data_IF_166766706826
#
_entry.id   IF_166766706826
#
_cell.length_a   1.000
_cell.length_b   1.000
_cell.length_c   1.000
_cell.angle_alpha   90.00
_cell.angle_beta   90.00
_cell.angle_gamma   90.00
#
_symmetry.space_group_name_H-M   'P 1'
#
loop_
_entity.id
_entity.type
_entity.pdbx_description
1 polymer ?
#
# COMPACT_ATOMS: atom_id res chain seq x y z
N UNK A 1 31.23 73.81 -46.81
CA UNK A 1 29.54 73.81 -47.46
C UNK A 1 28.79 72.76 -46.76
N UNK A 2 28.06 72.85 -46.23
CA UNK A 2 27.02 72.19 -45.63
C UNK A 2 25.78 72.18 -46.43
N UNK A 3 25.29 71.24 -46.66
CA UNK A 3 23.72 71.29 -47.50
C UNK A 3 22.53 69.85 -46.83
N UNK A 4 21.48 70.28 -46.22
CA UNK A 4 20.93 69.26 -45.54
C UNK A 4 19.57 69.43 -46.12
N UNK A 5 18.65 68.49 -46.24
CA UNK A 5 17.40 68.13 -46.41
C UNK A 5 16.48 68.69 -47.32
N UNK A 6 15.71 67.47 -47.89
CA UNK A 6 14.41 67.50 -47.00
C UNK A 6 13.71 66.34 -46.70
N UNK A 7 13.52 65.46 -45.82
CA UNK A 7 12.86 64.51 -45.52
C UNK A 7 10.92 64.59 -45.53
N UNK A 8 10.47 63.58 -46.13
CA UNK A 8 9.08 63.05 -45.36
C UNK A 8 8.57 62.31 -46.48
N UNK A 9 7.33 61.36 -46.05
CA UNK A 9 6.95 61.24 -44.85
C UNK A 9 6.44 59.90 -44.22
N UNK A 10 6.12 59.08 -43.52
CA UNK A 10 6.05 58.25 -42.56
C UNK A 10 4.85 57.43 -43.19
N UNK A 11 4.30 56.39 -43.51
CA UNK A 11 3.34 55.79 -43.70
C UNK A 11 2.93 55.13 -42.22
N UNK A 12 1.90 55.19 -41.99
CA UNK A 12 1.15 54.57 -40.78
C UNK A 12 0.83 53.03 -41.18
N UNK A 13 0.41 52.30 -39.86
CA UNK A 13 0.11 51.14 -40.06
C UNK A 13 -0.86 50.77 -40.46
N UNK A 14 -1.12 49.35 -41.01
CA UNK A 14 -2.25 48.64 -41.97
C UNK A 14 -3.13 48.16 -40.34
N UNK A 15 -4.33 48.39 -40.74
CA UNK A 15 -5.50 47.50 -39.45
C UNK A 15 -5.73 46.51 -39.87
N UNK A 16 -5.44 45.00 -39.77
CA UNK A 16 -5.84 43.84 -39.89
C UNK A 16 -7.14 43.59 -40.00
N UNK A 17 -7.46 43.16 -41.05
CA UNK A 17 -8.93 42.44 -41.51
C UNK A 17 -9.39 41.62 -40.67
N UNK A 18 -10.24 41.31 -40.20
CA UNK A 18 -11.02 40.00 -39.52
C UNK A 18 -11.28 38.67 -40.66
N UNK A 19 -10.19 37.94 -40.57
CA UNK A 19 -10.67 36.80 -41.55
C UNK A 19 -10.77 35.65 -40.97
N UNK A 20 -12.04 34.62 -40.81
CA UNK A 20 -12.79 33.54 -40.77
C UNK A 20 -11.39 32.30 -40.32
N UNK A 21 -11.63 31.61 -39.55
CA UNK A 21 -11.16 30.63 -39.21
C UNK A 21 -10.48 30.03 -37.95
N UNK A 22 -10.69 30.76 -36.64
CA UNK A 22 -9.95 29.87 -35.34
C UNK A 22 -10.61 28.45 -35.32
N UNK A 23 -9.82 27.45 -35.60
CA UNK A 23 -10.12 26.34 -35.18
C UNK A 23 -9.73 25.57 -34.23
N UNK A 24 -10.70 25.72 -32.91
CA UNK A 24 -10.78 25.78 -31.60
C UNK A 24 -9.53 24.32 -31.33
N UNK A 25 -8.79 24.83 -30.66
CA UNK A 25 -7.86 23.61 -30.10
C UNK A 25 -8.49 22.98 -29.48
N UNK A 26 -8.84 21.40 -30.66
CA UNK A 26 -8.58 19.93 -29.89
C UNK A 26 -8.81 19.65 -28.60
N UNK A 27 -9.80 20.54 -27.08
CA UNK A 27 -9.90 20.29 -26.09
C UNK A 27 -10.80 18.45 -25.92
N UNK A 28 -10.86 17.34 -26.66
CA UNK A 28 -11.19 16.01 -26.52
C UNK A 28 -9.96 15.25 -26.15
N UNK A 29 -8.70 15.60 -27.51
CA UNK A 29 -7.59 14.80 -27.43
C UNK A 29 -7.24 15.10 -26.05
N UNK A 30 -6.53 16.78 -25.58
CA UNK A 30 -5.65 16.77 -24.57
C UNK A 30 -6.46 16.06 -22.98
N UNK A 31 -8.01 15.97 -23.26
CA UNK A 31 -8.77 15.67 -21.89
C UNK A 31 -8.45 13.77 -22.01
N UNK A 32 -8.54 13.08 -23.37
CA UNK A 32 -8.68 11.71 -23.74
C UNK A 32 -6.77 11.45 -23.25
N UNK A 33 -5.60 12.27 -23.50
CA UNK A 33 -4.36 11.91 -23.19
C UNK A 33 -4.72 12.12 -21.36
N UNK A 34 -4.52 12.83 -20.86
CA UNK A 34 -4.46 12.85 -19.16
C UNK A 34 -5.30 12.07 -19.04
N UNK A 35 -6.60 11.61 -19.12
CA UNK A 35 -7.27 10.14 -18.41
C UNK A 35 -6.49 9.21 -18.83
N UNK A 36 -5.95 8.61 -20.06
CA UNK A 36 -4.94 7.42 -20.21
C UNK A 36 -3.86 7.62 -18.83
N UNK A 37 -2.78 8.90 -19.45
CA UNK A 37 -2.02 8.57 -18.02
C UNK A 37 -2.30 8.72 -16.93
N UNK A 38 -3.02 9.09 -16.10
CA UNK A 38 -3.59 8.97 -15.35
C UNK A 38 -4.39 7.65 -14.90
N UNK A 39 -4.83 6.40 -15.60
CA UNK A 39 -5.46 5.31 -15.61
C UNK A 39 -3.89 4.36 -15.76
N UNK A 40 -3.16 4.77 -16.24
CA UNK A 40 -1.32 4.14 -16.19
C UNK A 40 -0.78 4.46 -14.59
N UNK A 41 -0.80 5.46 -14.42
CA UNK A 41 -0.31 6.23 -12.96
C UNK A 41 -1.14 5.33 -12.13
N UNK A 42 -2.15 5.18 -12.21
CA UNK A 42 -3.42 4.12 -11.17
C UNK A 42 -2.56 2.57 -10.84
N UNK A 43 -2.54 2.27 -11.84
CA UNK A 43 -1.95 0.64 -12.36
C UNK A 43 -0.78 0.73 -11.84
N UNK A 44 0.03 1.28 -12.03
CA UNK A 44 1.64 2.02 -11.42
C UNK A 44 1.56 1.60 -9.86
N UNK A 45 1.20 2.55 -9.46
CA UNK A 45 0.93 2.70 -8.16
C UNK A 45 0.32 1.42 -7.54
N UNK A 46 -0.58 0.76 -7.85
CA UNK A 46 -1.60 -0.35 -7.30
C UNK A 46 -0.24 -1.40 -6.88
N UNK A 47 0.77 -1.81 -8.34
CA UNK A 47 1.82 -2.96 -7.88
C UNK A 47 2.62 -2.34 -7.23
N UNK A 48 3.31 -1.18 -7.17
CA UNK A 48 4.37 -0.49 -6.42
C UNK A 48 3.85 0.72 -4.77
N UNK A 49 3.22 0.87 -4.59
CA UNK A 49 2.62 1.23 -3.00
C UNK A 49 1.82 0.49 -2.92
N UNK A 50 0.77 -0.15 -3.16
CA UNK A 50 -0.13 -0.96 -2.03
C UNK A 50 0.04 -1.99 -1.89
N UNK A 51 1.45 -2.84 -2.49
CA UNK A 51 2.21 -4.02 -2.40
C UNK A 51 1.87 -4.15 -1.15
N UNK A 52 2.48 -3.93 -0.28
CA UNK A 52 2.88 -4.53 1.08
C UNK A 52 1.74 -4.59 2.08
N UNK A 53 0.88 -3.36 2.02
CA UNK A 53 -0.91 -3.31 2.81
C UNK A 53 -1.43 -4.32 1.75
N UNK A 54 -1.39 -4.33 0.88
CA UNK A 54 -2.42 -5.62 0.10
C UNK A 54 -2.20 -6.91 0.00
N UNK A 55 -0.48 -7.27 0.75
CA UNK A 55 -0.41 -8.85 1.38
C UNK A 55 -0.65 -9.05 3.14
N UNK A 56 -1.38 -8.02 3.27
CA UNK A 56 -1.54 -8.03 4.63
C UNK A 56 -2.35 -9.57 5.18
N UNK A 57 -3.52 -9.70 4.13
CA UNK A 57 -4.28 -10.23 4.31
C UNK A 57 -4.00 -11.79 4.76
N UNK A 58 -2.68 -12.49 4.31
CA UNK A 58 -2.09 -13.73 4.52
C UNK A 58 -2.00 -13.85 5.75
N UNK A 59 -1.43 -12.90 6.83
CA UNK A 59 -1.06 -12.97 8.17
C UNK A 59 -1.75 -12.16 9.17
N UNK A 60 -2.10 -11.02 8.93
CA UNK A 60 -2.74 -10.28 10.17
C UNK A 60 -3.85 -10.48 10.94
N UNK A 61 -4.84 -11.76 9.93
CA UNK A 61 -6.36 -12.10 10.82
C UNK A 61 -5.58 -13.03 11.43
N UNK A 62 -4.64 -14.35 10.92
CA UNK A 62 -4.11 -15.34 11.59
C UNK A 62 -3.63 -15.51 13.07
N UNK A 63 -2.67 -13.96 13.26
CA UNK A 63 -1.52 -13.43 13.91
C UNK A 63 -2.47 -13.30 15.21
N UNK A 64 -4.55 -13.01 14.92
CA UNK A 64 -5.18 -12.16 15.78
C UNK A 64 -5.71 -13.32 16.63
N UNK A 65 -5.84 -14.65 16.06
CA UNK A 65 -6.06 -15.79 16.62
C UNK A 65 -5.76 -16.97 16.10
N UNK A 66 -4.41 -17.19 16.45
CA UNK A 66 -3.31 -18.41 16.07
C UNK A 66 -2.17 -17.76 16.29
N UNK A 67 -1.65 -18.88 17.11
CA UNK A 67 -0.17 -18.26 18.19
C UNK A 67 -0.55 -18.30 19.63
N UNK A 68 0.40 -18.05 20.81
CA UNK A 68 1.16 -17.64 21.95
C UNK A 68 0.20 -16.67 22.61
N UNK A 69 0.00 -15.64 21.69
CA UNK A 69 -0.68 -14.56 22.69
C UNK A 69 -2.12 -14.09 21.76
N UNK A 70 -2.38 -15.31 20.98
CA UNK A 70 -3.86 -15.23 19.91
C UNK A 70 -4.96 -15.16 21.15
N UNK A 71 -6.45 -14.68 20.47
CA UNK A 71 -7.58 -14.81 21.08
C UNK A 71 -8.21 -15.72 20.26
N UNK A 72 -9.25 -16.02 21.38
CA UNK A 72 -10.34 -17.54 20.69
C UNK A 72 -11.27 -16.53 19.80
N UNK A 73 -11.41 -17.92 19.02
CA UNK A 73 -12.16 -17.42 17.71
C UNK A 73 -13.82 -17.17 18.04
N UNK A 74 -14.21 -16.39 19.08
CA UNK A 74 -15.50 -16.32 19.58
C UNK A 74 -16.29 -16.03 18.63
N UNK A 75 -17.39 -15.34 18.55
CA UNK A 75 -18.52 -14.66 17.50
C UNK A 75 -17.99 -13.34 17.95
N UNK A 76 -18.22 -12.87 19.14
CA UNK A 76 -17.74 -11.71 19.48
C UNK A 76 -16.74 -11.36 19.28
N UNK A 77 -15.34 -11.97 19.30
CA UNK A 77 -14.40 -11.42 19.52
C UNK A 77 -13.84 -11.79 17.77
N UNK A 78 -14.39 -12.32 17.12
CA UNK A 78 -14.77 -11.85 15.41
C UNK A 78 -14.96 -10.90 15.03
N UNK A 79 -16.28 -10.25 15.24
CA UNK A 79 -16.28 -8.98 14.51
C UNK A 79 -16.02 -8.51 15.92
N UNK A 80 -15.43 -8.11 16.91
CA UNK A 80 -14.73 -7.39 17.46
C UNK A 80 -13.41 -6.68 16.39
N UNK A 81 -12.33 -7.89 16.29
CA UNK A 81 -11.13 -7.82 15.37
C UNK A 81 -11.45 -7.22 13.80
N UNK A 82 -12.16 -7.80 13.46
CA UNK A 82 -13.15 -7.39 11.79
C UNK A 82 -13.44 -5.89 12.06
N UNK A 83 -13.89 -5.74 13.22
CA UNK A 83 -14.16 -4.19 13.34
C UNK A 83 -13.35 -3.70 13.57
N UNK A 84 -11.91 -3.60 14.29
CA UNK A 84 -11.00 -2.91 14.68
C UNK A 84 -10.24 -2.64 13.47
N UNK A 85 -10.27 -3.78 12.58
CA UNK A 85 -9.01 -3.96 11.39
C UNK A 85 -9.57 -2.60 10.69
N UNK A 86 -11.32 -2.53 10.29
CA UNK A 86 -12.02 -2.06 8.76
C UNK A 86 -11.39 -0.79 10.06
N UNK A 87 -11.98 -0.28 11.18
CA UNK A 87 -11.70 0.83 11.59
C UNK A 87 -10.06 1.51 11.34
N UNK A 88 -9.16 0.54 11.64
CA UNK A 88 -7.73 0.91 11.23
C UNK A 88 -7.77 1.22 10.10
N UNK A 89 -7.86 0.65 9.02
CA UNK A 89 -7.97 0.97 7.42
C UNK A 89 -8.49 2.46 7.06
N UNK A 90 -9.96 2.54 7.82
CA UNK A 90 -9.96 4.20 7.58
C UNK A 90 -9.57 5.47 8.61
N UNK A 91 -9.55 4.93 9.96
CA UNK A 91 -8.67 6.11 10.25
C UNK A 91 -7.32 6.16 10.11
N UNK A 92 -6.62 5.20 10.13
CA UNK A 92 -5.05 5.05 10.06
C UNK A 92 -4.77 5.53 8.68
N UNK A 93 -5.11 4.71 7.64
CA UNK A 93 -4.88 4.42 6.11
C UNK A 93 -5.60 6.00 5.46
N UNK A 94 -6.63 5.79 5.43
CA UNK A 94 -7.62 6.52 4.75
C UNK A 94 -7.93 8.00 4.81
N UNK A 95 -8.07 8.30 6.48
CA UNK A 95 -7.88 9.47 7.39
C UNK A 95 -6.34 10.49 7.18
N UNK A 96 -5.91 9.76 8.41
CA UNK A 96 -4.40 10.18 8.44
C UNK A 96 -3.70 9.86 7.45
N UNK A 97 -3.18 8.89 6.79
CA UNK A 97 -2.32 8.95 5.65
C UNK A 97 -2.83 9.78 4.45
N UNK A 98 -3.93 9.43 4.06
CA UNK A 98 -4.43 9.69 2.05
C UNK A 98 -5.29 11.25 2.50
N UNK A 99 -5.79 11.52 3.59
CA UNK A 99 -6.28 13.15 3.39
C UNK A 99 -6.02 13.63 4.41
N UNK A 100 -4.92 13.69 5.35
CA UNK A 100 -4.35 14.48 5.51
C UNK A 100 -2.63 14.37 5.93
N UNK A 101 -2.00 13.46 5.97
CA UNK A 101 -0.80 13.20 5.66
C UNK A 101 -0.42 13.78 3.90
N UNK A 102 -0.98 13.16 2.81
CA UNK A 102 -0.80 13.74 1.66
C UNK A 102 -1.12 15.00 1.38
N UNK A 103 -1.64 15.90 2.60
CA UNK A 103 -1.72 17.04 1.70
C UNK A 103 -0.67 18.48 2.64
N UNK A 104 0.64 17.57 3.43
CA UNK A 104 1.65 18.17 4.07
C UNK A 104 2.48 17.57 3.49
N UNK A 105 3.00 17.62 1.91
CA UNK A 105 3.98 17.50 1.03
C UNK A 105 4.76 18.82 0.91
N UNK A 106 6.42 18.09 0.76
CA UNK A 106 7.23 19.42 0.42
C UNK A 106 7.31 19.53 -1.00
N UNK A 107 6.85 20.47 -1.94
CA UNK A 107 7.26 20.42 -3.55
C UNK A 107 6.91 19.19 -4.19
N UNK A 108 5.91 18.44 -3.65
CA UNK A 108 5.64 16.99 -4.47
C UNK A 108 6.17 16.17 -3.85
N UNK A 109 7.42 16.19 -3.04
CA UNK A 109 8.07 14.96 -2.73
C UNK A 109 7.16 14.79 -1.34
N UNK A 110 7.17 13.43 -0.98
CA UNK A 110 6.66 12.90 0.47
C UNK A 110 7.69 12.20 1.12
N UNK A 111 7.81 11.84 2.76
CA UNK A 111 8.77 10.89 3.32
C UNK A 111 8.97 11.74 4.50
N UNK A 112 9.51 10.96 5.67
CA UNK A 112 9.82 11.24 7.13
C UNK A 112 10.99 12.56 7.15
N UNK A 113 11.97 12.59 6.01
CA UNK A 113 12.84 13.63 5.81
C UNK A 113 11.95 14.78 5.00
N UNK A 114 10.82 14.95 4.28
CA UNK A 114 10.43 16.33 3.51
C UNK A 114 9.43 17.07 5.38
N UNK A 115 8.62 16.15 5.85
CA UNK A 115 7.95 16.86 7.68
C UNK A 115 9.62 17.37 8.35
N UNK A 116 10.65 16.34 8.01
CA UNK A 116 11.93 16.85 9.06
C UNK A 116 12.41 18.45 8.39
N UNK A 117 11.83 18.96 7.30
CA UNK A 117 12.63 19.83 6.75
C UNK A 117 11.65 20.88 6.37
N UNK A 118 10.45 21.04 6.80
CA UNK A 118 8.81 21.45 6.89
C UNK A 118 9.15 21.86 8.04
N UNK A 119 9.63 21.50 9.27
CA UNK A 119 9.50 21.55 10.58
C UNK A 119 10.62 22.21 11.05
N UNK A 120 11.99 22.56 10.40
CA UNK A 120 13.16 22.75 10.60
C UNK A 120 13.18 24.49 11.39
N UNK A 121 12.37 24.99 11.37
CA UNK A 121 12.20 26.75 11.40
C UNK A 121 12.92 27.08 12.77
N UNK A 122 13.02 25.79 14.00
CA UNK A 122 13.68 26.48 15.44
C UNK A 122 15.08 25.55 15.59
N UNK A 123 16.31 26.59 16.03
CA UNK A 123 17.58 25.98 16.16
C UNK A 123 17.98 24.86 17.39
N UNK A 124 17.12 24.92 17.96
CA UNK A 124 17.08 23.79 19.05
C UNK A 124 16.27 22.86 18.75
N UNK A 125 15.06 23.03 18.16
CA UNK A 125 14.22 21.50 17.76
C UNK A 125 14.67 21.12 16.50
N UNK A 126 15.37 21.49 15.76
CA UNK A 126 16.75 20.62 14.64
C UNK A 126 17.18 19.59 15.51
N UNK A 127 17.87 19.98 16.36
CA UNK A 127 18.54 18.59 16.69
C UNK A 127 17.87 17.64 17.67
N UNK A 128 16.51 17.29 18.12
CA UNK A 128 15.52 16.57 18.42
C UNK A 128 14.62 16.15 17.30
N UNK A 129 14.24 17.02 16.35
CA UNK A 129 13.62 16.32 15.18
C UNK A 129 14.52 15.43 14.32
N UNK A 130 15.67 16.20 14.21
CA UNK A 130 17.21 15.04 13.87
C UNK A 130 17.10 13.82 14.36
N UNK A 131 17.39 13.92 15.89
CA UNK A 131 17.27 12.25 16.65
C UNK A 131 16.23 11.62 16.20
N UNK A 132 14.69 12.32 16.27
CA UNK A 132 13.51 11.43 15.73
C UNK A 132 13.36 11.02 14.29
N UNK A 133 14.40 11.48 13.46
CA UNK A 133 14.33 11.01 12.49
C UNK A 133 14.76 9.97 12.00
N UNK A 134 16.33 9.83 12.66
CA UNK A 134 17.22 8.94 12.39
C UNK A 134 16.25 7.80 12.95
N UNK A 135 16.20 8.19 14.42
CA UNK A 135 15.66 7.09 14.95
C UNK A 135 14.07 6.35 13.90
N UNK A 136 13.29 7.05 13.37
CA UNK A 136 12.25 6.48 12.62
C UNK A 136 12.55 6.00 10.94
N UNK A 137 14.16 6.41 10.66
CA UNK A 137 15.02 6.01 9.76
C UNK A 137 15.15 4.51 10.03
N UNK A 138 16.00 4.24 11.18
CA UNK A 138 16.24 3.17 11.69
C UNK A 138 15.14 2.10 11.79
N UNK A 139 13.36 2.86 12.50
CA UNK A 139 12.50 1.50 12.23
C UNK A 139 12.06 1.29 11.16
N UNK A 140 12.06 1.96 9.72
CA UNK A 140 12.16 2.10 8.33
C UNK A 140 12.84 0.48 8.10
N UNK A 141 14.12 0.76 8.46
CA UNK A 141 14.91 -0.08 8.15
C UNK A 141 14.74 -1.30 8.73
N UNK A 142 14.21 -1.89 9.72
CA UNK A 142 13.53 -2.94 10.57
C UNK A 142 12.58 -3.43 10.14
N UNK A 143 12.09 -2.56 9.44
CA UNK A 143 10.47 -3.15 8.87
C UNK A 143 10.80 -3.33 7.55
N UNK A 144 11.89 -2.99 6.70
CA UNK A 144 12.56 -3.18 5.75
C UNK A 144 13.04 -4.53 5.83
N UNK A 145 13.13 -5.12 6.86
CA UNK A 145 13.97 -6.38 6.94
C UNK A 145 12.83 -7.58 7.22
N UNK A 146 12.17 -7.08 7.88
CA UNK A 146 10.72 -7.85 8.84
C UNK A 146 9.59 -8.31 7.43
N UNK A 147 9.49 -7.89 6.62
CA UNK A 147 8.58 -7.60 5.78
C UNK A 147 8.33 -8.14 4.90
N UNK A 148 9.86 -8.48 4.28
CA UNK A 148 9.94 -9.70 2.67
C UNK A 148 9.77 -11.19 3.57
N UNK A 149 10.03 -11.07 4.87
CA UNK A 149 10.41 -12.46 5.30
C UNK A 149 8.76 -12.89 5.99
N UNK A 150 8.21 -12.16 6.54
CA UNK A 150 6.42 -12.22 6.92
C UNK A 150 5.63 -12.92 5.73
N UNK A 151 5.76 -11.88 4.61
CA UNK A 151 4.81 -11.65 3.36
C UNK A 151 5.76 -13.02 2.85
N UNK A 152 6.24 -13.35 2.24
CA UNK A 152 7.16 -14.40 1.93
C UNK A 152 6.87 -15.53 2.32
N UNK A 153 7.05 -15.87 3.85
CA UNK A 153 6.08 -17.29 4.18
C UNK A 153 4.91 -17.05 4.30
N UNK A 154 3.75 -16.19 4.56
CA UNK A 154 2.62 -16.01 4.22
C UNK A 154 1.80 -16.48 3.19
N UNK A 155 2.79 -16.38 2.24
CA UNK A 155 2.73 -16.53 0.43
C UNK A 155 2.54 -17.97 0.21
N UNK A 156 4.00 -18.90 1.17
CA UNK A 156 4.44 -20.08 1.14
C UNK A 156 3.12 -21.20 1.92
N UNK A 157 2.87 -20.67 2.56
CA UNK A 157 2.32 -21.73 3.96
C UNK A 157 0.72 -21.97 2.88
N UNK A 158 0.61 -21.39 2.19
CA UNK A 158 -0.75 -21.89 1.29
C UNK A 158 -0.72 -23.06 1.24
N UNK A 159 1.13 -24.20 0.56
CA UNK A 159 1.07 -25.01 -0.09
C UNK A 159 1.02 -26.36 1.48
N UNK A 160 1.08 -25.72 2.81
CA UNK A 160 0.98 -26.27 3.88
C UNK A 160 -0.75 -26.86 4.01
N UNK A 161 -1.76 -26.06 3.56
CA UNK A 161 -3.05 -26.26 3.80
C UNK A 161 -3.40 -26.75 2.63
N UNK A 162 -2.65 -27.16 1.45
CA UNK A 162 -2.74 -28.20 0.24
C UNK A 162 -2.76 -29.66 0.53
N UNK A 163 -1.11 -29.66 1.41
CA UNK A 163 -0.61 -31.14 1.96
C UNK A 163 -0.02 -31.09 2.83
N UNK A 164 0.10 -31.58 3.71
CA UNK A 164 1.01 -31.90 5.05
C UNK A 164 2.82 -32.09 4.39
N UNK A 165 2.86 -32.69 3.40
CA UNK A 165 3.80 -33.36 2.57
C UNK A 165 4.70 -32.29 2.50
N UNK A 166 4.40 -30.77 2.46
CA UNK A 166 5.17 -29.67 2.26
C UNK A 166 6.10 -29.03 3.31
N UNK A 167 5.67 -29.54 4.46
CA UNK A 167 5.71 -28.90 5.63
C UNK A 167 7.28 -28.87 6.01
N UNK A 168 8.40 -29.77 5.72
CA UNK A 168 9.86 -29.41 5.87
C UNK A 168 10.42 -28.57 4.89
N UNK A 169 9.62 -27.79 3.65
CA UNK A 169 9.72 -27.63 2.42
C UNK A 169 9.42 -25.90 2.18
N UNK A 170 8.47 -25.78 3.47
CA UNK A 170 7.99 -24.42 3.48
C UNK A 170 9.27 -23.20 3.64
N UNK A 171 10.01 -23.76 4.90
CA UNK A 171 11.10 -22.59 5.50
C UNK A 171 11.83 -22.52 3.88
N UNK A 172 12.82 -23.82 3.71
CA UNK A 172 13.92 -23.77 2.44
C UNK A 172 13.18 -23.10 1.17
N UNK A 173 11.99 -23.50 1.13
CA UNK A 173 11.41 -22.94 -0.20
C UNK A 173 11.11 -21.12 -0.30
N UNK A 174 10.83 -20.68 1.25
CA UNK A 174 10.72 -18.66 1.39
C UNK A 174 12.37 -18.40 1.12
N UNK A 175 13.05 -18.87 1.80
CA UNK A 175 14.68 -18.60 1.54
C UNK A 175 15.08 -18.32 0.32
N UNK A 176 15.19 -19.76 -0.67
CA UNK A 176 15.02 -19.85 -1.68
C UNK A 176 14.71 -18.83 -2.78
N UNK A 177 13.35 -18.84 -2.35
CA UNK A 177 12.73 -17.06 -3.23
C UNK A 177 13.15 -15.88 -2.44
N UNK A 178 13.32 -15.95 -1.48
CA UNK A 178 14.01 -14.33 -0.71
C UNK A 178 15.39 -14.05 -1.62
N UNK A 179 16.32 -15.46 -1.43
CA UNK A 179 17.57 -15.49 -2.16
C UNK A 179 17.54 -14.57 -4.04
N UNK A 180 16.56 -15.74 -4.46
CA UNK A 180 15.93 -15.23 -5.89
C UNK A 180 15.68 -14.12 -6.08
N UNK A 181 14.73 -13.19 -5.28
CA UNK A 181 14.23 -12.03 -5.43
C UNK A 181 15.05 -11.12 -5.49
N UNK A 182 15.77 -10.80 -3.90
CA UNK A 182 16.93 -10.18 -3.82
C UNK A 182 18.27 -10.08 -4.99
N UNK A 183 18.57 -11.56 -5.61
CA UNK A 183 19.36 -11.39 -6.69
C UNK A 183 18.59 -10.83 -7.99
N UNK A 184 17.34 -11.17 -8.13
CA UNK A 184 16.95 -10.53 -9.63
C UNK A 184 16.62 -9.37 -9.21
N UNK A 185 16.69 -8.35 -8.37
CA UNK A 185 16.52 -6.94 -7.69
C UNK A 185 17.63 -6.18 -8.44
N UNK A 186 19.26 -6.71 -8.13
CA UNK A 186 20.34 -6.30 -8.43
C UNK A 186 20.40 -6.32 -9.73
N UNK A 187 20.25 -6.53 -10.44
CA UNK A 187 19.75 -6.45 -12.10
C UNK A 187 19.22 -5.38 -12.28
N UNK A 188 18.02 -4.71 -11.78
CA UNK A 188 17.43 -3.13 -12.42
C UNK A 188 15.87 -3.31 -12.35
N UNK A 189 15.28 -2.73 -12.15
CA UNK A 189 14.06 -3.14 -11.77
C UNK A 189 12.83 -2.19 -13.03
N UNK A 190 13.36 -1.65 -13.46
CA UNK A 190 12.64 -0.44 -14.41
C UNK A 190 11.51 -1.59 -15.62
N UNK A 191 11.81 -2.60 -16.00
CA UNK A 191 11.35 -3.41 -16.66
C UNK A 191 9.90 -4.10 -16.32
N UNK A 192 10.00 -4.14 -14.71
CA UNK A 192 8.91 -4.95 -13.80
C UNK A 192 7.80 -4.64 -13.59
N UNK A 193 8.20 -3.19 -13.12
CA UNK A 193 7.16 -2.13 -12.69
C UNK A 193 5.68 -2.14 -14.07
N UNK A 194 6.05 -2.80 -15.36
CA UNK A 194 4.57 -2.87 -15.77
C UNK A 194 3.96 -4.44 -15.76
N UNK A 195 4.53 -5.02 -15.60
CA UNK A 195 3.59 -6.22 -14.79
C UNK A 195 2.88 -6.36 -13.71
N UNK A 196 3.76 -5.69 -12.57
CA UNK A 196 3.22 -5.32 -11.37
C UNK A 196 1.83 -4.73 -11.25
N UNK A 197 1.61 -3.59 -11.50
CA UNK A 197 0.24 -3.10 -11.85
C UNK A 197 -0.82 -4.01 -12.26
N UNK A 198 -0.84 -4.72 -13.32
CA UNK A 198 -2.14 -5.68 -13.45
C UNK A 198 -2.62 -7.10 -12.68
N UNK A 199 -0.61 -7.61 -11.90
CA UNK A 199 -0.76 -8.68 -11.10
C UNK A 199 -1.01 -8.31 -10.04
N UNK A 200 -1.07 -7.14 -9.91
CA UNK A 200 -1.76 -6.83 -8.59
C UNK A 200 -3.22 -6.23 -8.30
N UNK A 201 -3.71 -6.36 -9.48
CA UNK A 201 -5.29 -5.59 -9.82
C UNK A 201 -5.50 -7.06 -9.66
N UNK A 202 -5.52 -8.22 -10.45
CA UNK A 202 -5.53 -9.36 -10.13
C UNK A 202 -5.82 -10.22 -8.94
N UNK A 203 -4.78 -9.72 -8.05
CA UNK A 203 -4.55 -10.02 -6.86
C UNK A 203 -5.67 -9.45 -6.00
N UNK A 204 -5.97 -8.43 -6.19
CA UNK A 204 -7.35 -7.56 -5.64
C UNK A 204 -8.61 -8.31 -5.59
N UNK A 205 -8.77 -8.73 -7.24
CA UNK A 205 -10.04 -9.19 -7.42
C UNK A 205 -10.23 -10.73 -6.69
N UNK A 206 -8.83 -11.40 -7.19
CA UNK A 206 -9.29 -12.80 -6.16
C UNK A 206 -9.67 -12.25 -4.67
N UNK A 207 -8.74 -11.38 -4.01
CA UNK A 207 -9.08 -11.06 -2.52
C UNK A 207 -10.81 -10.89 -2.25
N UNK A 208 -11.34 -10.00 -3.34
CA UNK A 208 -12.78 -9.60 -3.12
C UNK A 208 -13.72 -10.69 -3.41
N UNK A 209 -13.26 -11.63 -4.60
CA UNK A 209 -14.05 -12.81 -4.80
C UNK A 209 -14.13 -14.12 -3.81
N UNK A 210 -13.21 -14.28 -2.97
CA UNK A 210 -12.70 -14.81 -2.00
C UNK A 210 -13.84 -14.56 -1.11
N UNK A 211 -13.52 -12.50 -0.63
CA UNK A 211 -13.88 -12.39 0.46
C UNK A 211 -15.83 -12.28 0.25
N UNK A 212 -16.15 -11.92 -0.68
CA UNK A 212 -17.87 -12.27 -1.13
C UNK A 212 -18.38 -13.27 -1.09
N UNK A 213 -17.77 -14.67 -1.58
CA UNK A 213 -18.31 -15.93 -1.53
C UNK A 213 -18.06 -16.61 0.45
N UNK A 214 -17.28 -15.72 0.90
CA UNK A 214 -17.26 -16.64 2.63
C UNK A 214 -18.27 -15.33 3.05
N UNK A 215 -18.75 -14.15 2.71
CA UNK A 215 -19.65 -13.07 3.31
C UNK A 215 -21.07 -13.40 2.97
N UNK A 216 -21.32 -14.24 1.81
CA UNK A 216 -22.52 -14.73 1.67
C UNK A 216 -23.08 -15.88 2.40
N UNK A 217 -21.78 -16.95 2.52
CA UNK A 217 -22.25 -17.82 4.03
C UNK A 217 -22.42 -17.55 5.34
N UNK A 218 -21.92 -16.40 5.65
CA UNK A 218 -22.01 -15.94 6.59
C UNK A 218 -22.40 -14.27 6.81
N UNK A 219 -23.54 -13.86 6.31
CA UNK A 219 -24.02 -12.52 6.57
C UNK A 219 -23.50 -11.52 7.67
N UNK A 220 -24.05 -11.99 8.77
CA UNK A 220 -23.89 -11.79 9.76
C UNK A 220 -22.59 -10.76 10.26
N UNK A 221 -21.46 -11.45 9.96
CA UNK A 221 -20.41 -10.79 9.88
C UNK A 221 -19.84 -8.88 9.51
N UNK A 222 -21.12 -8.66 8.37
CA UNK A 222 -21.67 -7.50 8.05
C UNK A 222 -21.41 -6.36 9.65
N UNK A 223 -22.04 -7.20 10.62
CA UNK A 223 -22.25 -6.48 11.60
C UNK A 223 -21.19 -5.91 12.40
N UNK A 224 -19.93 -6.29 12.05
CA UNK A 224 -18.56 -5.62 12.09
C UNK A 224 -17.95 -4.57 11.73
N UNK A 225 -19.24 -3.93 10.77
CA UNK A 225 -19.10 -2.38 10.47
C UNK A 225 -19.14 -0.99 11.67
N UNK A 226 -19.98 -1.66 12.45
CA UNK A 226 -19.97 -1.11 13.76
C UNK A 226 -19.34 -0.84 14.73
N UNK A 227 -18.18 0.36 14.68
CA UNK A 227 -17.26 0.44 15.80
C UNK A 227 -17.22 0.11 17.53
N UNK A 228 -18.83 0.11 17.87
CA UNK A 228 -19.11 -0.75 18.73
C UNK A 228 -18.52 -1.66 19.11
N UNK A 229 -18.15 -3.03 18.07
CA UNK A 229 -17.70 -4.48 18.59
C UNK A 229 -16.40 -3.84 18.32
N UNK A 230 -15.54 -3.28 18.35
CA UNK A 230 -13.97 -3.10 18.26
C UNK A 230 -14.13 -2.49 19.94
N UNK A 231 -15.03 -1.57 20.26
CA UNK A 231 -14.61 -1.01 21.57
C UNK A 231 -15.54 -2.07 22.62
N UNK A 232 -16.45 -2.61 22.28
CA UNK A 232 -16.45 -4.25 23.31
C UNK A 232 -15.49 -5.16 23.14
N UNK A 233 -14.81 -5.32 22.30
CA UNK A 233 -13.53 -6.18 22.36
C UNK A 233 -12.53 -5.71 23.71
N UNK A 234 -12.58 -4.34 23.51
CA UNK A 234 -11.90 -4.13 24.71
C UNK A 234 -12.18 -4.40 25.95
N UNK A 235 -13.25 -3.56 26.19
CA UNK A 235 -14.22 -3.94 27.25
C UNK A 235 -14.04 -4.97 27.82
N UNK A 236 -14.59 -6.32 26.80
CA UNK A 236 -14.05 -7.84 27.37
C UNK A 236 -12.95 -8.73 27.67
N UNK A 237 -11.80 -8.12 26.58
CA UNK A 237 -10.56 -8.39 26.24
C UNK A 237 -9.63 -7.56 27.60
N UNK A 238 -10.11 -6.68 27.93
CA UNK A 238 -8.77 -5.72 28.68
C UNK A 238 -7.51 -6.17 27.91
N UNK A 239 -6.52 -6.19 28.98
CA UNK A 239 -4.86 -6.83 28.34
C UNK A 239 -4.75 -7.40 26.80
N UNK A 240 -5.67 -8.59 26.71
CA UNK A 240 -5.63 -9.61 25.93
C UNK A 240 -5.63 -8.90 24.62
N UNK A 241 -6.76 -7.69 24.67
CA UNK A 241 -7.45 -6.96 23.79
C UNK A 241 -6.54 -5.94 23.27
N UNK A 242 -5.20 -5.29 23.53
CA UNK A 242 -4.42 -4.71 23.68
C UNK A 242 -3.11 -5.11 23.00
N UNK A 243 -2.87 -6.41 23.06
CA UNK A 243 -2.10 -7.20 22.28
C UNK A 243 -2.40 -7.24 21.50
N UNK A 244 -3.38 -8.47 21.24
CA UNK A 244 -4.18 -8.58 19.96
C UNK A 244 -3.91 -6.94 19.10
N UNK A 245 -4.50 -5.77 19.38
CA UNK A 245 -4.59 -4.65 18.89
C UNK A 245 -2.90 -4.50 17.62
N UNK A 246 -2.14 -5.21 18.10
CA UNK A 246 -0.20 -5.54 17.63
C UNK A 246 -0.83 -6.01 16.31
N UNK A 247 -1.42 -6.90 16.60
CA UNK A 247 -1.42 -8.23 15.41
C UNK A 247 -2.63 -7.07 14.21
N UNK A 248 -3.33 -6.66 15.14
CA UNK A 248 -4.72 -5.46 14.03
C UNK A 248 -3.92 -4.47 13.38
N UNK A 249 -2.22 -3.92 14.38
CA UNK A 249 -1.78 -3.05 13.31
C UNK A 249 -0.98 -3.31 12.37
N UNK A 250 -0.72 -4.73 11.84
CA UNK A 250 0.11 -5.32 10.59
C UNK A 250 -1.20 -5.54 9.33
N UNK A 251 -2.33 -4.58 10.14
CA UNK A 251 -3.11 -4.42 8.48
C UNK A 251 -2.56 -2.76 8.10
N UNK A 252 -2.46 -2.37 8.49
CA UNK A 252 -1.55 -0.77 8.22
C UNK A 252 -0.28 -0.26 8.11
N UNK A 253 0.61 -1.55 8.06
CA UNK A 253 2.03 -1.85 7.65
C UNK A 253 2.11 -1.47 6.12
N UNK A 254 2.89 -0.17 5.78
CA UNK A 254 3.00 0.06 4.09
C UNK A 254 1.88 1.56 4.28
N UNK A 255 2.04 1.64 4.91
CA UNK A 255 1.12 3.24 5.39
C UNK A 255 2.00 4.38 5.40
N UNK A 256 3.82 3.83 5.40
CA UNK A 256 4.65 4.60 5.10
C UNK A 256 5.23 4.71 3.82
N UNK A 257 5.04 3.59 2.67
CA UNK A 257 5.21 3.78 1.56
C UNK A 257 4.55 4.77 1.16
N UNK A 258 3.21 4.71 0.93
CA UNK A 258 2.29 5.34 0.61
C UNK A 258 2.71 6.86 0.73
N UNK A 259 3.39 7.36 1.88
CA UNK A 259 4.06 8.51 2.30
C UNK A 259 4.81 9.09 1.08
N UNK A 260 5.99 8.31 1.33
CA UNK A 260 7.39 7.90 0.59
C UNK A 260 7.15 8.16 -1.65
N UNK A 261 5.92 7.19 -1.49
CA UNK A 261 6.21 7.25 -3.23
C UNK A 261 4.90 8.45 -3.79
N UNK A 262 4.92 9.89 -2.98
CA UNK A 262 4.16 10.54 -3.27
C UNK A 262 4.64 11.08 -4.97
N UNK A 263 6.01 11.45 -4.26
CA UNK A 263 7.02 11.84 -5.75
C UNK A 263 6.91 11.79 -6.90
N UNK A 264 6.54 9.89 -6.77
CA UNK A 264 6.76 9.53 -8.47
C UNK A 264 5.56 9.25 -8.62
N UNK A 265 4.48 9.30 -8.60
CA UNK A 265 2.86 8.88 -8.44
C UNK A 265 1.90 10.28 -8.50
N UNK A 266 2.00 11.01 -7.47
CA UNK A 266 0.91 12.05 -7.17
C UNK A 266 -0.09 11.68 -6.16
N UNK A 267 -0.80 12.49 -5.71
CA UNK A 267 -1.53 12.27 -5.01
C UNK A 267 -2.72 11.07 -4.85
N UNK A 268 -3.32 11.80 -6.34
CA UNK A 268 -4.64 11.48 -6.76
C UNK A 268 -4.84 10.38 -7.38
N UNK A 269 -3.40 9.38 -8.05
CA UNK A 269 -3.36 8.66 -8.55
C UNK A 269 -2.97 7.18 -7.30
N UNK A 270 -2.81 7.62 -6.79
CA UNK A 270 -2.51 7.20 -4.69
C UNK A 270 -4.15 6.95 -4.63
N UNK A 271 -4.89 8.12 -4.03
CA UNK A 271 -6.22 8.49 -3.65
C UNK A 271 -7.33 6.95 -4.57
N UNK A 272 -7.37 7.21 -5.96
CA UNK A 272 -7.93 6.99 -7.22
C UNK A 272 -8.06 5.23 -6.61
N UNK A 273 -6.96 4.52 -6.60
CA UNK A 273 -6.49 3.15 -6.34
C UNK A 273 -6.88 3.03 -5.27
N UNK A 274 -6.02 3.68 -3.98
CA UNK A 274 -6.63 2.80 -2.51
C UNK A 274 -8.24 3.30 -2.64
N UNK A 275 -9.54 4.11 -3.10
CA UNK A 275 -10.99 3.93 -2.66
C UNK A 275 -11.65 3.41 -3.62
N UNK A 276 -11.12 2.85 -4.78
CA UNK A 276 -12.06 2.21 -5.77
C UNK A 276 -11.36 0.48 -6.01
N UNK A 277 -10.42 0.23 -5.53
CA UNK A 277 -9.20 -1.20 -5.39
C UNK A 277 -8.89 -1.89 -4.55
N UNK A 278 -8.16 -0.95 -3.62
CA UNK A 278 -7.12 -1.79 -2.33
C UNK A 278 -8.19 -1.73 -0.89
N UNK A 279 -8.97 -0.59 -0.25
CA UNK A 279 -9.75 -0.80 0.40
C UNK A 279 -11.23 -1.34 0.57
N UNK A 280 -11.71 -1.71 -0.68
CA UNK A 280 -13.15 -2.48 -1.03
C UNK A 280 -11.92 -4.07 -1.12
N UNK A 281 -11.05 -4.39 -1.84
CA UNK A 281 -10.59 -5.36 -1.58
C UNK A 281 -10.22 -6.11 -0.35
N UNK A 282 -9.59 -5.31 0.15
CA UNK A 282 -9.33 -5.49 1.55
C UNK A 282 -9.80 -6.03 2.61
N UNK A 283 -10.99 -4.82 2.61
CA UNK A 283 -12.76 -4.98 3.25
C UNK A 283 -12.98 -5.88 3.09
N UNK A 284 -13.68 -6.56 1.70
CA UNK A 284 -13.88 -7.75 1.40
C UNK A 284 -13.55 -8.66 1.76
N UNK A 285 -12.12 -8.72 1.61
CA UNK A 285 -11.08 -10.07 2.11
C UNK A 285 -11.41 -10.36 3.55
N UNK A 286 -11.01 -9.01 4.54
CA UNK A 286 -11.25 -9.51 5.86
C UNK A 286 -12.25 -9.79 6.31
N UNK A 287 -13.01 -8.98 5.90
CA UNK A 287 -14.80 -9.73 6.50
C UNK A 287 -14.98 -11.18 5.95
N UNK A 288 -14.41 -11.45 4.68
CA UNK A 288 -14.54 -12.79 4.22
C UNK A 288 -13.69 -13.82 5.33
N UNK A 289 -12.45 -13.51 5.90
CA UNK A 289 -12.07 -14.23 6.87
C UNK A 289 -12.81 -14.17 8.17
N UNK A 290 -13.56 -13.05 8.60
CA UNK A 290 -14.27 -13.32 9.61
C UNK A 290 -15.08 -13.83 9.31
N UNK A 291 -16.31 -14.08 8.05
CA UNK A 291 -17.16 -14.98 8.18
C UNK A 291 -16.99 -16.28 7.81
N UNK A 292 -15.61 -17.14 7.64
CA UNK A 292 -14.91 -18.26 7.68
C UNK A 292 -15.45 -18.32 9.00
N UNK A 293 -14.42 -17.40 10.23
CA UNK A 293 -14.37 -18.07 11.47
C UNK A 293 -15.60 -17.95 12.38
N UNK A 294 -16.72 -17.62 11.68
CA UNK A 294 -17.88 -17.42 12.31
C UNK A 294 -18.45 -18.51 12.09
N UNK A 295 -17.71 -19.57 10.89
CA UNK A 295 -18.40 -20.88 10.47
C UNK A 295 -17.51 -21.92 11.01
N UNK A 296 -16.92 -22.17 10.91
CA UNK A 296 -15.73 -22.11 10.66
C UNK A 296 -14.18 -22.06 11.83
N UNK A 297 -14.14 -21.68 13.02
CA UNK A 297 -13.63 -21.43 14.28
C UNK A 297 -11.51 -21.83 13.93
N UNK A 298 -11.58 -23.14 13.63
CA UNK A 298 -10.78 -24.34 13.33
C UNK A 298 -9.71 -23.52 12.42
N UNK A 299 -10.55 -22.86 11.45
CA UNK A 299 -9.72 -22.25 10.29
C UNK A 299 -8.74 -21.27 10.79
N UNK A 300 -8.64 -21.18 11.93
CA UNK A 300 -8.13 -19.94 12.64
C UNK A 300 -6.60 -20.23 12.13
N UNK A 301 -5.90 -21.44 12.26
CA UNK A 301 -4.69 -21.75 11.65
C UNK A 301 -3.99 -20.84 10.23
N UNK A 302 -4.95 -20.69 9.26
CA UNK A 302 -4.80 -20.28 8.43
C UNK A 302 -5.86 -19.60 7.38
N UNK A 303 -6.39 -18.45 7.96
CA UNK A 303 -7.95 -18.16 7.44
C UNK A 303 -7.69 -17.68 6.29
N UNK A 304 -6.95 -17.29 5.64
CA UNK A 304 -6.59 -16.68 4.17
C UNK A 304 -7.01 -17.84 3.24
N UNK A 305 -6.18 -18.47 3.52
CA UNK A 305 -6.27 -19.93 2.25
C UNK A 305 -7.31 -21.22 2.51
N UNK A 306 -7.88 -21.05 3.66
CA UNK A 306 -9.19 -21.99 3.65
C UNK A 306 -10.33 -21.07 3.28
N UNK A 307 -10.44 -19.79 2.96
CA UNK A 307 -11.56 -19.41 2.25
C UNK A 307 -11.54 -20.03 0.70
N UNK A 308 -10.61 -20.32 0.67
CA UNK A 308 -10.11 -21.17 -1.58
C UNK A 308 -10.74 -22.67 -1.02
N UNK A 309 -11.27 -23.02 -2.38
CA UNK A 309 -11.67 -23.90 -2.73
C UNK A 309 -10.10 -25.00 -3.23
N UNK A 310 -10.39 -26.29 -2.46
CA UNK A 310 -9.08 -26.72 -2.97
C UNK A 310 -8.30 -27.06 -4.11
N UNK A 311 -9.36 -27.05 -5.52
CA UNK A 311 -8.71 -26.64 -6.86
C UNK A 311 -7.89 -25.48 -6.86
N UNK A 312 -8.02 -24.26 -6.07
CA UNK A 312 -7.55 -22.75 -6.23
C UNK A 312 -6.72 -22.73 -5.57
N UNK A 313 -6.70 -23.65 -4.67
CA UNK A 313 -5.02 -23.36 -3.84
C UNK A 313 -3.59 -22.98 -4.38
N UNK A 314 -3.46 -24.17 -5.04
CA UNK A 314 -2.31 -24.18 -5.99
C UNK A 314 -1.97 -22.59 -6.57
N UNK A 315 -3.18 -22.16 -7.85
CA UNK A 315 -2.91 -21.07 -8.14
C UNK A 315 -2.87 -19.77 -7.16
N UNK A 316 -4.18 -19.91 -6.39
CA UNK A 316 -4.02 -18.58 -5.08
C UNK A 316 -2.35 -18.60 -4.47
N UNK A 317 -1.68 -19.66 -4.31
CA UNK A 317 -0.49 -19.66 -3.46
C UNK A 317 0.87 -18.82 -4.39
N UNK A 318 0.68 -19.47 -6.14
CA UNK A 318 1.31 -18.74 -7.28
C UNK A 318 1.27 -17.45 -7.10
N UNK A 319 0.00 -16.69 -6.63
CA UNK A 319 -0.78 -15.16 -6.83
C UNK A 319 -0.18 -14.83 -5.72
N UNK A 320 -0.31 -15.53 -4.68
CA UNK A 320 0.20 -14.54 -3.11
C UNK A 320 1.77 -14.73 -3.52
N UNK A 321 2.51 -15.82 -3.64
CA UNK A 321 3.97 -15.32 -4.22
C UNK A 321 4.38 -13.77 -4.99
N UNK A 322 3.46 -14.07 -6.11
CA UNK A 322 3.61 -12.94 -7.16
C UNK A 322 3.83 -11.51 -6.21
N UNK A 323 2.51 -11.75 -5.40
CA UNK A 323 1.95 -10.55 -4.92
C UNK A 323 2.82 -10.24 -3.78
N UNK A 324 3.86 -11.19 -2.95
CA UNK A 324 4.61 -11.03 -1.87
C UNK A 324 6.19 -10.54 -2.20
N UNK A 325 6.17 -11.27 -3.76
CA UNK A 325 7.35 -10.72 -4.34
C UNK A 325 7.39 -8.95 -4.46
N UNK A 326 6.34 -8.60 -5.20
CA UNK A 326 5.68 -7.03 -5.07
C UNK A 326 6.15 -6.19 -3.88
N UNK A 327 5.30 -6.73 -2.97
CA UNK A 327 5.39 -6.35 -1.71
C UNK A 327 7.27 -5.95 -0.97
N UNK A 328 7.29 -6.97 -1.10
CA UNK A 328 9.34 -6.40 -0.71
C UNK A 328 9.53 -5.29 -1.94
N UNK A 329 9.30 -5.62 -3.04
CA UNK A 329 10.02 -4.20 -3.87
C UNK A 329 9.79 -3.07 -2.95
N UNK A 330 8.57 -2.74 -3.13
CA UNK A 330 8.51 -1.16 -2.76
C UNK A 330 9.01 -0.55 -1.23
N UNK A 331 9.69 -1.81 -0.44
CA UNK A 331 10.12 -1.50 1.16
C UNK A 331 11.59 -1.61 0.58
N UNK A 332 12.10 -2.28 -0.06
CA UNK A 332 13.83 -2.10 -0.66
C UNK A 332 14.08 -0.71 -1.69
N UNK A 333 12.80 -0.57 -2.25
CA UNK A 333 12.69 0.91 -2.97
C UNK A 333 13.07 2.33 -1.91
N UNK A 334 12.22 2.03 -0.76
CA UNK A 334 12.11 2.71 0.40
C UNK A 334 13.20 2.73 1.09
N UNK A 335 14.00 1.69 1.20
CA UNK A 335 15.35 1.46 1.81
C UNK A 335 16.62 2.58 1.11
N UNK A 336 16.55 1.93 -0.26
CA UNK A 336 17.67 2.15 -1.10
C UNK A 336 17.64 4.09 -1.09
N UNK A 337 15.98 4.54 -1.22
CA UNK A 337 15.89 6.48 -1.12
C UNK A 337 16.22 6.98 0.11
N UNK A 338 15.60 6.32 1.30
CA UNK A 338 16.14 6.50 2.51
C UNK A 338 18.30 6.48 2.65
N UNK A 339 18.38 5.39 2.32
CA UNK A 339 19.63 5.07 2.16
C UNK A 339 20.72 6.83 1.44
N UNK A 340 19.92 6.93 0.08
CA UNK A 340 20.36 8.02 -0.07
C UNK A 340 20.54 9.20 0.30
N UNK A 341 19.43 9.50 0.60
CA UNK A 341 18.91 10.78 1.46
C UNK A 341 20.15 10.82 2.64
N UNK A 342 20.01 9.76 3.38
CA UNK A 342 21.12 9.38 4.55
C UNK A 342 22.87 10.15 4.05
N UNK A 343 23.55 9.48 3.02
CA UNK A 343 24.20 9.79 1.88
C UNK A 343 24.54 11.70 1.76
N UNK A 344 23.67 11.77 1.46
CA UNK A 344 23.29 13.40 0.65
C UNK A 344 23.63 14.04 1.90
N UNK A 345 23.20 14.01 3.48
CA UNK A 345 22.85 14.55 4.36
C UNK A 345 24.47 14.07 5.48
N UNK A 346 25.31 13.47 4.78
CA UNK A 346 26.68 12.89 5.55
C UNK A 346 27.16 12.13 6.75
N UNK A 347 25.63 11.10 6.64
CA UNK A 347 25.69 10.25 7.81
C UNK A 347 25.92 8.68 7.12
N UNK A 348 25.66 8.25 6.01
CA UNK A 348 26.39 6.87 5.48
C UNK A 348 27.42 7.16 4.56
N UNK A 349 28.49 5.96 4.38
CA UNK A 349 29.66 5.68 3.71
C UNK A 349 28.95 6.35 2.09
N UNK A 350 29.71 6.86 1.33
CA UNK A 350 29.66 6.81 0.07
C UNK A 350 29.64 5.00 -0.13
#
# INVERSE_FOLDING_TARGET
MVNLQPSSPVTAPDSPQPGAGAALPNGRHKASRNRSRLLVLSLASLGIVFGDIGTSPLYALRECFYGSHAITPTPANVLGVISLILWSLILVISVKYLVLILRADNRGEGGILALATLGSDMATRGKLLFRLGVFGAALLYADGMITPAITVMGAVEGLYVATPLFNPYVVPLAVAILVGLFWFQSCGTTKVGKIFGPVTLLWFLVLSLLGIHQIARAPGILAAANPLHGIAFFMNNGWTGFVVLGAVFLVVTGGEALYADIGHFGTTPIRLTWFTVVLPGLVLNYFGQGALLLVEPAAAENPFYRMAPAWALYPLVILATAAAVMASQAIISGAFSLTMQAIQLGYSPR
#
